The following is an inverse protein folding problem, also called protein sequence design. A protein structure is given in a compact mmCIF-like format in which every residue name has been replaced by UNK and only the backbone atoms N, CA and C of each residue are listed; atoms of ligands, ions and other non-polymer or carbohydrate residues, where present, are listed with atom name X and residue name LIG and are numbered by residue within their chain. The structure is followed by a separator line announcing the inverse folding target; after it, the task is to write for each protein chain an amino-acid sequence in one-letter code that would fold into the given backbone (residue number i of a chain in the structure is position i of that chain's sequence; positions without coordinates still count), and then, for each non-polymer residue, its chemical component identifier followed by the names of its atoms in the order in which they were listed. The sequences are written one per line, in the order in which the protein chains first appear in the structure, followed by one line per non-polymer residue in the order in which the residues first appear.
data_IF_278353666321
#
_entry.id   IF_278353666321
#
_cell.length_a   1.000
_cell.length_b   1.000
_cell.length_c   1.000
_cell.angle_alpha   90.00
_cell.angle_beta   90.00
_cell.angle_gamma   90.00
#
_symmetry.space_group_name_H-M   'P 1'
#
loop_
_entity.id
_entity.type
_entity.pdbx_description
1 polymer ?
#
# COMPACT_ATOMS: atom_id res chain seq x y z
N UNK A 1 -12.39 8.26 8.11
CA UNK A 1 -10.95 8.24 7.60
C UNK A 1 -10.75 6.90 7.44
N UNK A 2 -9.89 6.39 6.37
CA UNK A 2 -9.89 4.98 6.28
C UNK A 2 -8.17 5.58 5.78
N UNK A 3 -7.37 4.95 6.26
CA UNK A 3 -5.86 4.84 6.18
C UNK A 3 -5.33 3.06 5.85
N UNK A 4 -4.86 3.10 4.62
CA UNK A 4 -4.82 1.92 4.08
C UNK A 4 -2.95 1.98 4.55
N UNK A 5 -2.32 0.98 4.22
CA UNK A 5 -0.58 1.14 4.81
C UNK A 5 0.14 0.64 3.41
N UNK A 6 1.35 1.05 3.62
CA UNK A 6 2.49 0.56 2.82
C UNK A 6 3.97 0.24 3.30
N UNK A 7 4.60 -0.48 3.51
CA UNK A 7 6.37 -0.94 3.39
C UNK A 7 7.08 -0.21 2.41
N UNK A 8 7.64 0.81 2.84
CA UNK A 8 8.38 1.51 1.92
C UNK A 8 10.06 1.55 2.25
N UNK A 9 10.77 1.22 1.07
CA UNK A 9 12.06 1.52 1.57
C UNK A 9 12.60 3.12 2.04
N UNK A 10 13.38 3.17 3.06
CA UNK A 10 13.47 4.28 3.53
C UNK A 10 14.40 5.24 2.60
N UNK A 11 14.87 4.72 1.57
CA UNK A 11 15.47 5.31 1.09
C UNK A 11 14.95 5.24 -0.91
N UNK A 12 14.00 5.25 -0.89
CA UNK A 12 12.83 5.20 -1.87
C UNK A 12 13.21 6.08 -2.86
N UNK A 13 13.34 6.42 -3.84
CA UNK A 13 13.29 7.89 -4.80
C UNK A 13 11.52 8.49 -4.96
N UNK A 14 11.07 7.82 -4.48
CA UNK A 14 9.09 8.26 -4.42
C UNK A 14 9.15 8.97 -2.94
N UNK A 15 10.25 8.74 -1.90
CA UNK A 15 10.28 9.41 -0.61
C UNK A 15 9.93 10.65 -0.82
N UNK A 16 10.39 11.42 -1.49
CA UNK A 16 10.20 12.96 -1.53
C UNK A 16 9.09 13.63 -2.55
N UNK A 17 8.17 12.66 -3.47
CA UNK A 17 6.75 12.85 -3.75
C UNK A 17 5.94 12.27 -3.12
N UNK A 18 6.02 11.15 -1.71
CA UNK A 18 5.06 10.83 -1.27
C UNK A 18 5.02 12.11 0.04
N UNK A 19 6.32 13.06 0.62
CA UNK A 19 5.77 13.96 1.33
C UNK A 19 5.38 15.39 1.26
N UNK A 20 5.25 15.38 -0.55
CA UNK A 20 4.22 16.30 -1.26
C UNK A 20 2.83 16.00 -1.60
N UNK A 21 2.58 14.52 -1.28
CA UNK A 21 1.15 14.23 -1.28
C UNK A 21 1.22 13.21 -2.72
N UNK A 22 2.01 12.98 -3.72
CA UNK A 22 2.11 12.70 -4.74
C UNK A 22 1.91 10.61 -4.62
N UNK A 23 1.20 10.58 -5.39
CA UNK A 23 1.48 8.51 -5.23
C UNK A 23 2.13 8.68 -6.51
N UNK A 24 3.16 7.94 -6.61
CA UNK A 24 4.44 7.97 -7.24
C UNK A 24 4.86 6.08 -6.92
N UNK A 25 5.27 5.44 -8.11
CA UNK A 25 5.65 4.60 -7.87
C UNK A 25 7.27 3.62 -8.89
N UNK A 26 8.13 4.05 -7.97
CA UNK A 26 9.13 3.51 -8.79
C UNK A 26 9.59 1.70 -8.25
N UNK A 27 10.19 1.46 -9.40
CA UNK A 27 10.93 -0.38 -9.03
C UNK A 27 12.11 -0.34 -9.59
N UNK A 28 12.80 -0.32 -8.86
CA UNK A 28 14.37 -0.55 -8.96
C UNK A 28 15.33 0.86 -9.79
N UNK A 29 14.11 1.81 -9.24
CA UNK A 29 15.03 3.13 -9.18
C UNK A 29 14.30 4.05 -10.74
N UNK A 30 13.25 3.34 -11.03
CA UNK A 30 12.48 3.47 -12.71
C UNK A 30 11.09 3.73 -12.60
N UNK A 31 10.14 4.19 -12.71
CA UNK A 31 8.96 4.65 -12.90
C UNK A 31 8.09 3.43 -13.10
N UNK A 32 7.19 2.78 -12.64
CA UNK A 32 6.76 1.34 -12.50
C UNK A 32 5.55 1.39 -13.04
N UNK A 33 4.97 0.14 -13.76
CA UNK A 33 3.78 -0.14 -14.52
C UNK A 33 3.22 -1.28 -13.56
N UNK A 34 3.84 -1.59 -13.01
CA UNK A 34 3.60 -2.72 -11.64
C UNK A 34 2.60 -2.16 -10.22
N UNK A 35 1.76 -3.22 -9.99
CA UNK A 35 0.86 -2.14 -9.06
C UNK A 35 1.47 -1.55 -7.97
N UNK A 36 0.79 -0.86 -7.35
CA UNK A 36 1.06 0.02 -6.22
C UNK A 36 0.11 -1.07 -4.70
N UNK A 37 1.25 -2.34 -4.62
CA UNK A 37 0.25 -2.64 -2.98
C UNK A 37 0.88 -1.91 -2.10
N UNK A 38 -1.05 -1.74 -1.50
CA UNK A 38 -0.93 -1.40 -0.25
C UNK A 38 -1.84 -2.37 0.83
N UNK A 39 -2.15 -2.30 2.23
CA UNK A 39 -2.69 -3.08 2.56
C UNK A 39 -3.49 -2.46 3.90
N UNK A 40 -4.88 -2.98 4.28
CA UNK A 40 -5.81 -2.51 5.56
C UNK A 40 -5.00 -3.13 6.65
N UNK A 41 -4.55 -2.41 7.88
CA UNK A 41 -3.96 -3.00 9.03
C UNK A 41 -4.76 -4.09 10.14
N UNK A 42 -6.51 -3.94 9.38
CA UNK A 42 -7.32 -4.37 10.51
C UNK A 42 -7.90 -5.46 9.83
N UNK A 43 -6.97 -5.68 8.68
CA UNK A 43 -7.52 -7.47 8.22
C UNK A 43 -6.48 -8.15 8.81
N UNK A 44 -6.80 -9.55 8.72
CA UNK A 44 -6.49 -10.72 9.16
C UNK A 44 -4.53 -10.67 8.74
N UNK A 45 -4.36 -10.38 7.20
CA UNK A 45 -3.70 -10.13 6.36
C UNK A 45 -2.66 -9.07 6.34
N UNK A 46 -1.64 -9.15 7.33
CA UNK A 46 -0.72 -7.93 7.27
C UNK A 46 1.14 -8.15 7.35
N UNK A 47 1.81 -7.72 6.46
CA UNK A 47 2.88 -8.10 5.91
C UNK A 47 3.39 -7.41 6.93
N UNK A 48 4.18 -8.37 7.39
CA UNK A 48 5.16 -7.82 8.61
C UNK A 48 6.40 -8.59 9.51
N UNK A 49 6.18 -9.89 9.12
CA UNK A 49 7.20 -10.96 9.15
C UNK A 49 8.13 -10.84 8.11
N UNK A 50 9.40 -10.73 8.67
CA UNK A 50 10.47 -10.39 8.28
C UNK A 50 11.06 -9.46 7.35
N UNK A 51 10.08 -8.36 7.77
CA UNK A 51 10.57 -6.67 7.44
C UNK A 51 11.76 -6.26 7.77
N UNK A 52 12.31 -6.01 6.31
CA UNK A 52 13.97 -5.74 6.40
C UNK A 52 14.02 -4.06 7.50
N UNK A 53 15.35 -3.93 8.04
CA UNK A 53 15.42 -3.38 9.13
C UNK A 53 15.31 -1.79 8.68
N UNK A 54 15.34 -1.22 7.30
CA UNK A 54 15.17 -0.04 6.65
C UNK A 54 14.22 0.04 6.15
N UNK A 55 12.92 -0.08 6.48
CA UNK A 55 11.55 -0.06 5.75
C UNK A 55 10.78 1.03 6.75
N UNK A 56 10.29 1.85 6.39
CA UNK A 56 9.31 2.65 6.67
C UNK A 56 7.84 2.37 6.55
N UNK A 57 6.68 2.27 7.47
CA UNK A 57 5.71 2.38 7.16
C UNK A 57 4.88 3.51 6.85
N UNK A 58 4.45 3.50 5.65
CA UNK A 58 3.33 5.05 5.30
C UNK A 58 2.00 4.35 5.30
N UNK A 59 0.95 5.32 5.68
CA UNK A 59 -0.16 5.55 5.93
C UNK A 59 -1.07 6.42 4.39
N UNK A 60 -1.95 6.39 3.80
CA UNK A 60 -2.45 6.85 3.08
C UNK A 60 -3.78 6.95 2.76
N UNK A 61 -4.32 8.37 2.99
CA UNK A 61 -6.02 8.58 3.52
C UNK A 61 -6.11 9.05 1.53
N UNK A 62 -6.97 7.52 0.91
CA UNK A 62 -7.63 8.36 -0.44
C UNK A 62 -9.11 8.90 -0.37
N UNK A 63 -9.28 9.10 0.86
CA UNK A 63 -10.60 9.88 1.10
C UNK A 63 -12.20 8.54 0.55
N UNK A 64 -13.20 8.95 -0.01
CA UNK A 64 -13.52 8.45 -0.71
C UNK A 64 -13.65 7.32 -1.77
N UNK A 65 -12.09 8.14 -2.41
CA UNK A 65 -11.42 6.67 -3.21
C UNK A 65 -11.13 5.14 -2.91
N UNK A 66 -10.90 5.26 -1.35
CA UNK A 66 -11.32 4.34 -0.79
C UNK A 66 -12.26 3.34 -1.22
N UNK A 67 -13.22 3.80 -0.95
CA UNK A 67 -14.31 2.93 -1.19
C UNK A 67 -15.17 2.85 -2.27
N UNK A 68 -14.75 3.85 -3.42
CA UNK A 68 -15.56 3.67 -4.60
C UNK A 68 -14.84 2.97 -5.60
N UNK A 69 -13.26 2.52 -5.28
CA UNK A 69 -12.35 2.60 -5.93
C UNK A 69 -11.55 1.53 -5.38
N UNK A 70 -10.66 1.79 -4.90
CA UNK A 70 -9.60 0.93 -3.69
C UNK A 70 -10.21 -0.63 -3.46
N UNK A 71 -11.42 -0.41 -2.71
CA UNK A 71 -11.88 -1.74 -1.78
C UNK A 71 -13.36 -2.14 -2.79
N UNK A 72 -13.57 -1.42 -3.49
CA UNK A 72 -14.73 -1.65 -4.74
C UNK A 72 -14.33 -2.85 -5.55
N UNK A 73 -15.50 -4.36 -5.00
CA UNK A 73 -15.66 -5.34 -5.77
C UNK A 73 -15.36 -4.97 -7.36
N UNK A 74 -16.27 -4.43 -7.94
CA UNK A 74 -16.51 -4.34 -9.53
C UNK A 74 -14.72 -4.27 -10.00
N UNK A 75 -13.88 -3.50 -9.57
CA UNK A 75 -12.62 -3.14 -9.83
C UNK A 75 -11.76 -4.51 -9.45
N UNK A 76 -12.06 -5.42 -9.51
CA UNK A 76 -11.12 -6.34 -8.52
C UNK A 76 -11.04 -7.57 -9.87
N UNK A 77 -9.47 -7.80 -9.70
CA UNK A 77 -9.21 -9.17 -10.12
C UNK A 77 -7.98 -10.11 -9.33
N UNK A 78 -8.71 -11.10 -9.19
CA UNK A 78 -7.85 -12.08 -8.53
C UNK A 78 -6.67 -12.50 -9.08
N UNK A 79 -5.50 -12.10 -7.88
CA UNK A 79 -4.77 -12.75 -8.40
C UNK A 79 -4.46 -14.62 -8.52
N UNK A 80 -5.21 -15.33 -8.03
CA UNK A 80 -5.16 -16.93 -8.18
C UNK A 80 -5.94 -16.79 -9.71
N UNK A 81 -6.96 -15.89 -10.06
CA UNK A 81 -7.69 -16.48 -11.19
C UNK A 81 -6.55 -16.72 -12.38
N UNK A 82 -7.44 -17.56 -13.40
CA UNK A 82 -6.66 -17.90 -14.53
C UNK A 82 -6.44 -17.07 -15.46
N UNK A 83 -7.57 -15.49 -15.41
CA UNK A 83 -7.64 -14.06 -16.18
C UNK A 83 -6.16 -13.33 -15.61
N UNK A 84 -5.63 -13.73 -14.47
CA UNK A 84 -4.45 -12.97 -13.83
C UNK A 84 -3.22 -13.28 -15.09
N UNK A 85 -2.88 -12.52 -15.45
CA UNK A 85 -1.87 -12.24 -16.66
C UNK A 85 -0.70 -11.49 -16.25
N UNK A 86 -0.90 -11.04 -14.88
CA UNK A 86 0.52 -10.41 -14.27
C UNK A 86 0.18 -9.13 -13.85
N UNK A 87 0.83 -8.17 -13.09
CA UNK A 87 0.54 -6.97 -12.72
C UNK A 87 0.40 -6.16 -13.38
N UNK A 88 1.23 -5.75 -14.58
CA UNK A 88 1.44 -5.16 -15.47
C UNK A 88 0.02 -4.97 -16.19
N UNK A 89 -0.59 -6.01 -16.60
CA UNK A 89 -1.56 -6.55 -17.61
C UNK A 89 -2.82 -5.92 -16.82
N UNK A 90 -3.05 -5.81 -15.83
CA UNK A 90 -4.63 -5.14 -15.26
C UNK A 90 -4.14 -3.90 -14.65
N UNK A 91 -3.95 -2.58 -15.50
CA UNK A 91 -3.88 -1.26 -15.13
C UNK A 91 -4.91 -0.71 -14.50
N UNK A 92 -6.08 -1.05 -14.82
CA UNK A 92 -7.17 -0.35 -14.83
C UNK A 92 -8.41 -1.15 -13.24
N UNK A 93 -7.47 -1.97 -13.06
CA UNK A 93 -8.07 -2.92 -11.90
C UNK A 93 -7.30 -2.69 -10.70
N UNK A 94 -7.72 -3.37 -9.29
CA UNK A 94 -6.90 -3.72 -8.31
C UNK A 94 -7.20 -4.84 -8.39
N UNK A 95 -5.90 -5.52 -7.84
CA UNK A 95 -5.50 -7.18 -7.99
C UNK A 95 -5.58 -7.35 -6.54
N UNK A 96 -6.52 -8.26 -5.95
CA UNK A 96 -6.58 -8.82 -4.90
C UNK A 96 -6.01 -10.44 -4.32
N UNK A 97 -5.84 -10.75 -3.55
CA UNK A 97 -5.18 -12.16 -3.09
C UNK A 97 -6.02 -12.77 -2.50
N UNK A 98 -7.04 -13.96 -2.56
CA UNK A 98 -7.75 -14.33 -1.66
C UNK A 98 -7.31 -15.37 -0.34
N UNK A 99 -6.06 -15.23 -0.56
CA UNK A 99 -5.35 -15.95 0.85
C UNK A 99 -4.27 -14.17 1.64
N UNK A 100 -4.84 -13.39 1.35
CA UNK A 100 -4.16 -11.99 1.68
C UNK A 100 -5.45 -11.25 1.87
N UNK A 101 -6.43 -11.65 2.54
CA UNK A 101 -7.61 -10.62 2.52
C UNK A 101 -6.90 -9.36 2.77
N UNK A 102 -7.67 -8.34 2.36
CA UNK A 102 -7.24 -6.78 2.43
C UNK A 102 -6.31 -6.22 2.11
N UNK A 103 -5.35 -7.12 1.39
CA UNK A 103 -3.79 -6.75 0.80
C UNK A 103 -4.68 -6.00 -0.73
N UNK A 104 -4.02 -4.99 -1.38
CA UNK A 104 -4.44 -4.12 -2.85
C UNK A 104 -3.52 -3.88 -3.71
N UNK A 105 -3.67 -4.70 -4.79
CA UNK A 105 -2.37 -4.09 -5.57
C UNK A 105 -3.42 -3.08 -6.55
N UNK A 106 -2.90 -1.80 -6.53
CA UNK A 106 -3.56 -1.07 -7.21
C UNK A 106 -3.23 -0.33 -8.54
N UNK A 107 -3.55 -0.97 -9.92
CA UNK A 107 -3.32 -0.96 -10.68
C UNK A 107 -2.69 0.58 -10.98
N UNK A 108 -1.63 0.45 -12.47
CA UNK A 108 -1.34 2.26 -12.75
C UNK A 108 -1.54 2.83 -12.89
N UNK A 109 -2.84 2.30 -14.17
CA UNK A 109 -4.38 3.53 -14.60
C UNK A 109 -4.53 4.09 -13.31
N UNK A 110 -5.51 3.24 -12.40
CA UNK A 110 -6.02 3.46 -11.28
C UNK A 110 -5.02 4.35 -10.63
N UNK A 111 -4.19 4.20 -10.30
CA UNK A 111 -2.96 4.63 -9.41
C UNK A 111 -2.85 6.46 -10.11
N UNK A 112 -2.60 6.45 -11.37
CA UNK A 112 -3.12 8.13 -12.11
C UNK A 112 -3.90 8.85 -11.63
N UNK A 113 -5.18 8.21 -11.61
CA UNK A 113 -6.52 9.24 -11.08
C UNK A 113 -6.71 8.88 -9.82
N UNK A 114 -6.40 8.38 -8.86
CA UNK A 114 -6.52 7.99 -7.29
C UNK A 114 -6.00 9.76 -6.89
N UNK A 115 -6.97 10.65 -6.18
CA UNK A 115 -6.43 11.44 -5.26
C UNK A 115 -6.26 10.95 -3.82
N UNK A 116 -5.00 11.01 -3.97
CA UNK A 116 -4.63 11.07 -2.39
C UNK A 116 -4.51 12.26 -1.36
N UNK A 117 -5.87 12.34 -0.57
CA UNK A 117 -5.73 13.54 0.72
C UNK A 117 -4.73 13.44 1.33
N UNK A 118 -4.18 12.56 1.85
CA UNK A 118 -2.92 12.34 2.84
C UNK A 118 -2.05 11.41 2.43
N UNK A 119 -0.53 12.18 3.10
CA UNK A 119 0.52 10.52 2.95
C UNK A 119 1.15 11.05 4.26
N UNK A 120 1.30 10.47 5.04
CA UNK A 120 2.23 10.14 6.57
C UNK A 120 2.79 9.15 6.87
N UNK A 121 3.78 9.21 7.81
CA UNK A 121 4.51 8.13 8.44
C UNK A 121 2.87 7.51 9.19
N UNK A 122 3.05 6.38 9.50
CA UNK A 122 2.21 5.82 10.48
C UNK A 122 3.19 5.60 11.66
N UNK A 123 1.75 5.99 12.88
CA UNK A 123 1.99 6.25 13.76
C UNK A 123 2.41 4.64 14.75
N UNK A 124 3.10 4.87 15.93
CA UNK A 124 3.73 3.62 16.55
C UNK A 124 2.95 2.61 16.66
N UNK A 125 1.35 2.86 17.08
CA UNK A 125 0.22 2.41 17.48
C UNK A 125 -0.08 1.42 16.00
N UNK A 126 -0.18 2.51 15.17
CA UNK A 126 -0.17 1.60 13.66
C UNK A 126 0.92 0.47 13.16
N UNK A 127 2.03 1.20 13.28
CA UNK A 127 2.94 0.40 12.64
C UNK A 127 2.76 -1.05 13.76
N UNK A 128 2.98 -1.32 15.17
CA UNK A 128 2.39 -2.45 16.19
C UNK A 128 1.55 -3.18 15.02
N UNK A 129 0.01 -2.19 14.99
CA UNK A 129 -0.82 -3.40 14.57
C UNK A 129 -0.39 -4.14 13.31
N UNK A 130 0.13 -3.18 12.45
CA UNK A 130 0.94 -4.20 10.75
C UNK A 130 2.02 -5.42 11.29
N UNK A 131 2.97 -4.68 12.35
CA UNK A 131 3.40 -6.01 12.68
C UNK A 131 2.97 -7.16 13.45
N UNK A 132 1.75 -7.00 14.19
CA UNK A 132 0.95 -7.79 15.02
C UNK A 132 2.06 -7.86 16.32
N UNK A 133 2.25 -6.66 16.77
CA UNK A 133 3.22 -6.62 18.44
C UNK A 133 2.39 -5.57 19.38
N UNK A 134 2.90 -5.73 20.34
CA UNK A 134 2.52 -4.07 21.03
C UNK A 134 3.09 -3.07 20.73
N UNK A 135 2.47 -2.14 21.18
CA UNK A 135 2.97 -0.34 20.72
C UNK A 135 4.38 -0.18 21.50
N UNK A 136 4.34 -0.62 22.64
CA UNK A 136 6.10 -0.76 23.43
C UNK A 136 7.45 -1.62 22.59
N UNK A 137 7.04 -2.42 21.89
CA UNK A 137 7.60 -3.21 21.87
C UNK A 137 8.25 -2.99 20.22
N UNK A 138 7.59 -1.62 19.76
CA UNK A 138 7.83 -0.74 18.57
C UNK A 138 8.81 0.11 18.45
N UNK A 139 10.06 0.15 17.97
CA UNK A 139 10.75 1.28 18.11
C UNK A 139 10.30 2.98 18.61
N UNK A 140 11.18 3.88 19.03
CA UNK A 140 10.29 5.10 19.19
C UNK A 140 10.57 5.98 17.70
N UNK A 141 9.18 6.30 16.92
CA UNK A 141 9.43 6.74 15.99
C UNK A 141 9.83 6.11 14.33
N UNK A 142 9.16 6.57 13.47
CA UNK A 142 9.81 6.43 11.88
C UNK A 142 10.23 7.86 11.68
N UNK A 143 11.43 7.97 11.26
CA UNK A 143 11.88 9.07 10.46
C UNK A 143 12.40 8.84 8.95
N UNK A 144 11.85 9.86 8.04
CA UNK A 144 11.93 9.97 6.54
C UNK A 144 12.24 11.16 6.06
#
# INVERSE_FOLDING_TARGET
MTYVYRWTDANSPDIPNYKNKKLTYSYGGRSSDKAFWVFDKNSAYRPGKGIMKDRILLAFDFGEHYTTVVANPDNFINFESEDFKGETRHPTQVIIKSNEAGAYGIGAMIRGFLMVRDIRLATRKEMAAALGLKEIEVPAGQRW
#
